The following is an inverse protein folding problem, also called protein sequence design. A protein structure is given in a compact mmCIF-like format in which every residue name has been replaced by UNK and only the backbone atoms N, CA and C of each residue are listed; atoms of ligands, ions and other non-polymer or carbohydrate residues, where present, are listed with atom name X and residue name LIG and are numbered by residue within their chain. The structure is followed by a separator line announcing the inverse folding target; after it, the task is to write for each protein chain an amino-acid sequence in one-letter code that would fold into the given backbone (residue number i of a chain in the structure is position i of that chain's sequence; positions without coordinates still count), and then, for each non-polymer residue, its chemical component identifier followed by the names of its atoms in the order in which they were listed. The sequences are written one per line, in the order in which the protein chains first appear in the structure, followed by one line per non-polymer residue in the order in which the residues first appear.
data_IF_157448537728
#
_entry.id   IF_157448537728
#
_cell.length_a   1.000
_cell.length_b   1.000
_cell.length_c   1.000
_cell.angle_alpha   90.00
_cell.angle_beta   90.00
_cell.angle_gamma   90.00
#
_symmetry.space_group_name_H-M   'P 1'
#
loop_
_entity.id
_entity.type
_entity.pdbx_description
1 polymer ?
#
# COMPACT_ATOMS: atom_id res chain seq x y z
N UNK A 1 20.90 -11.14 41.19
CA UNK A 1 20.62 -11.83 39.47
C UNK A 1 20.53 -10.94 38.62
N UNK A 2 21.60 -10.04 37.85
CA UNK A 2 21.61 -9.27 36.91
C UNK A 2 21.58 -9.38 35.62
N UNK A 3 20.41 -10.09 35.37
CA UNK A 3 20.11 -10.12 33.84
C UNK A 3 19.20 -9.08 33.79
N UNK A 4 19.56 -7.81 33.73
CA UNK A 4 19.13 -6.69 32.78
C UNK A 4 18.86 -6.53 31.60
N UNK A 5 17.66 -7.37 31.09
CA UNK A 5 17.34 -7.85 29.55
C UNK A 5 17.62 -6.10 28.52
N UNK A 6 18.66 -5.92 27.65
CA UNK A 6 18.56 -4.89 26.92
C UNK A 6 17.52 -5.20 26.14
N UNK A 7 16.59 -4.37 25.94
CA UNK A 7 15.50 -4.32 25.25
C UNK A 7 16.57 -4.16 23.52
N UNK A 8 16.32 -5.13 22.89
CA UNK A 8 16.30 -5.82 21.60
C UNK A 8 15.68 -4.30 20.66
N UNK A 9 16.60 -3.61 20.26
CA UNK A 9 15.62 -2.01 19.43
C UNK A 9 15.25 -3.39 17.99
N UNK A 10 14.65 -3.33 17.57
CA UNK A 10 13.98 -3.96 16.39
C UNK A 10 14.31 -3.06 14.63
N UNK A 11 14.75 -3.63 14.05
CA UNK A 11 15.16 -2.76 12.78
C UNK A 11 14.41 -1.29 12.77
N UNK A 12 14.37 -0.11 12.36
CA UNK A 12 14.74 0.99 12.48
C UNK A 12 13.32 0.92 11.21
N UNK A 13 11.92 1.22 11.74
CA UNK A 13 10.63 1.46 10.39
C UNK A 13 10.95 2.20 9.64
N UNK A 14 11.13 2.10 8.02
CA UNK A 14 11.30 3.09 6.83
C UNK A 14 10.24 3.88 6.57
N UNK A 15 8.82 3.40 6.92
CA UNK A 15 7.59 4.38 6.90
C UNK A 15 7.17 4.74 8.13
N UNK A 16 6.42 5.42 8.49
CA UNK A 16 6.28 6.14 9.65
C UNK A 16 5.09 7.25 9.36
N UNK A 17 4.81 8.26 10.23
CA UNK A 17 3.52 8.89 10.65
C UNK A 17 3.42 9.84 9.12
N UNK A 18 4.52 10.68 8.85
CA UNK A 18 4.75 11.58 7.89
C UNK A 18 4.68 10.92 6.57
N UNK A 19 4.44 9.47 6.15
CA UNK A 19 4.26 8.98 5.15
C UNK A 19 2.95 8.52 4.70
N UNK A 20 2.18 8.02 6.13
CA UNK A 20 0.88 7.89 6.51
C UNK A 20 -0.01 8.55 6.17
N UNK A 21 0.00 10.24 6.93
CA UNK A 21 -0.55 11.17 6.37
C UNK A 21 -0.55 11.62 4.59
N UNK A 22 0.76 11.92 4.06
CA UNK A 22 1.31 11.58 2.88
C UNK A 22 -0.30 10.65 1.97
N UNK A 23 0.07 9.51 2.25
CA UNK A 23 -0.71 8.25 1.50
C UNK A 23 -1.78 8.60 1.71
N UNK A 24 -2.69 8.90 2.51
CA UNK A 24 -4.25 8.62 3.20
C UNK A 24 -4.90 9.87 2.05
N UNK A 25 -4.04 10.96 1.99
CA UNK A 25 -4.41 12.56 1.10
C UNK A 25 -4.35 12.11 0.06
N UNK A 26 -3.69 11.24 -0.83
CA UNK A 26 -3.09 10.88 -1.78
C UNK A 26 -4.00 9.54 -3.09
N UNK A 27 -4.40 9.20 -1.33
CA UNK A 27 -5.59 8.01 -1.76
C UNK A 27 -7.11 8.75 -2.10
N UNK A 28 -7.43 9.40 -1.22
CA UNK A 28 -8.74 10.59 -0.89
C UNK A 28 -8.81 11.09 -2.14
N UNK A 29 -7.55 11.79 -2.76
CA UNK A 29 -7.82 12.60 -3.87
C UNK A 29 -7.26 11.70 -5.36
N UNK A 30 -6.96 10.50 -5.22
CA UNK A 30 -7.29 9.29 -6.34
C UNK A 30 -7.63 7.66 -5.96
N UNK A 31 -8.58 7.71 -5.58
CA UNK A 31 -9.02 6.21 -4.81
C UNK A 31 -8.88 5.04 -6.07
N UNK A 32 -8.79 5.52 -7.07
CA UNK A 32 -8.70 4.64 -8.09
C UNK A 32 -6.58 4.06 -8.65
N UNK A 33 -5.78 4.85 -7.50
CA UNK A 33 -4.42 4.50 -8.35
C UNK A 33 -4.17 2.56 -7.21
N UNK A 34 -3.21 2.23 -8.25
CA UNK A 34 -2.92 1.12 -8.11
C UNK A 34 -1.58 0.96 -7.03
N UNK A 35 -1.22 0.22 -5.98
CA UNK A 35 -0.28 0.28 -5.25
C UNK A 35 1.03 0.68 -5.84
N UNK A 36 1.35 0.24 -7.34
CA UNK A 36 2.64 0.69 -7.54
C UNK A 36 2.79 1.84 -7.80
N UNK A 37 1.46 2.53 -8.07
CA UNK A 37 1.56 4.55 -8.42
C UNK A 37 2.15 4.80 -6.95
N UNK A 38 1.24 3.92 -5.75
CA UNK A 38 1.57 4.41 -4.69
C UNK A 38 3.03 5.17 -4.22
N UNK A 39 3.44 3.77 -4.61
CA UNK A 39 5.04 3.36 -4.28
C UNK A 39 5.95 3.89 -4.88
N UNK A 40 5.44 4.88 -6.34
CA UNK A 40 6.41 5.62 -7.15
C UNK A 40 6.00 7.13 -6.42
N UNK A 41 4.41 7.55 -5.74
CA UNK A 41 4.28 8.81 -5.42
C UNK A 41 5.17 8.92 -4.25
N UNK A 42 5.33 7.88 -3.30
CA UNK A 42 5.81 7.98 -2.10
C UNK A 42 7.68 7.79 -2.41
N UNK A 43 8.43 7.51 -3.61
CA UNK A 43 9.51 7.67 -3.85
C UNK A 43 9.92 8.91 -4.44
N UNK A 44 9.12 9.35 -5.42
CA UNK A 44 9.79 10.95 -5.40
C UNK A 44 8.98 11.55 -4.74
N UNK A 45 8.07 11.80 -3.41
CA UNK A 45 7.91 12.79 -2.58
C UNK A 45 8.92 12.72 -1.64
N UNK A 46 9.40 11.50 -1.34
CA UNK A 46 10.51 11.36 -0.62
C UNK A 46 11.57 10.62 -0.75
N UNK A 47 12.57 11.76 -1.40
CA UNK A 47 13.77 11.40 -2.38
C UNK A 47 15.04 10.11 -1.38
N UNK A 48 14.72 10.46 -0.06
CA UNK A 48 15.18 9.52 1.01
C UNK A 48 15.10 8.07 0.88
N UNK A 49 13.85 7.99 0.38
CA UNK A 49 13.07 6.70 0.42
C UNK A 49 13.08 5.90 -0.53
N UNK A 50 13.20 4.13 -0.52
CA UNK A 50 13.27 3.43 -1.39
C UNK A 50 12.69 2.19 -0.67
N UNK A 51 11.27 2.43 -1.08
CA UNK A 51 10.26 0.98 -1.14
C UNK A 51 10.16 0.27 -1.98
N UNK A 52 9.78 -1.38 -1.35
CA UNK A 52 9.46 -1.88 -2.85
C UNK A 52 7.39 -2.16 -2.66
N UNK A 53 6.89 -1.92 -4.06
CA UNK A 53 5.64 -2.35 -4.00
C UNK A 53 4.74 -3.32 -2.85
N UNK A 54 6.20 -4.38 -2.43
CA UNK A 54 5.38 -4.92 -1.21
C UNK A 54 5.21 -4.55 0.24
N UNK A 55 6.59 -3.41 0.47
CA UNK A 55 6.70 -2.78 1.73
C UNK A 55 5.21 -1.75 1.86
N UNK A 56 5.10 -1.37 0.51
CA UNK A 56 3.67 0.06 0.18
C UNK A 56 2.71 -1.13 0.74
N UNK A 57 2.23 -1.87 -0.07
CA UNK A 57 0.99 -2.65 0.31
C UNK A 57 0.49 -3.10 1.61
N UNK A 58 1.75 -3.96 2.48
CA UNK A 58 1.93 -3.95 3.86
C UNK A 58 1.65 -2.59 4.77
N UNK A 59 2.14 -1.79 4.01
CA UNK A 59 1.93 -0.03 5.08
C UNK A 59 0.81 0.11 5.04
N UNK A 60 0.10 -0.08 4.05
CA UNK A 60 -1.19 0.19 3.43
C UNK A 60 -2.36 -0.11 4.43
N UNK A 61 -2.09 -2.08 4.59
CA UNK A 61 -2.87 -2.71 5.24
C UNK A 61 -2.96 -2.98 6.31
N UNK A 62 -1.77 -2.77 7.17
CA UNK A 62 -1.58 -2.73 8.31
C UNK A 62 -1.31 -1.72 9.24
N UNK A 63 -0.94 -0.26 8.59
CA UNK A 63 -0.59 0.75 8.91
C UNK A 63 -1.77 1.92 9.09
N UNK A 64 -2.01 2.06 7.81
CA UNK A 64 -3.36 2.49 7.05
C UNK A 64 -4.76 2.27 7.58
N UNK A 65 -5.06 0.65 7.93
CA UNK A 65 -5.92 -0.28 8.03
C UNK A 65 -6.83 0.13 6.52
N UNK A 66 -6.44 0.04 5.36
CA UNK A 66 -6.94 0.36 4.42
C UNK A 66 -7.24 -1.58 3.62
N UNK A 67 -8.18 -1.45 3.31
CA UNK A 67 -8.62 -2.98 2.58
C UNK A 67 -8.61 -2.32 0.80
N UNK A 68 -7.27 -3.27 0.69
CA UNK A 68 -6.94 -3.13 -1.17
C UNK A 68 -7.76 -3.87 -2.28
N UNK A 69 -8.83 -4.07 -3.15
CA UNK A 69 -9.23 -4.72 -3.64
C UNK A 69 -8.65 -5.24 -5.12
N UNK A 70 -8.40 -5.98 -5.78
CA UNK A 70 -8.07 -6.09 -7.04
C UNK A 70 -8.84 -6.23 -7.95
N UNK A 71 -9.54 -5.64 -9.05
CA UNK A 71 -10.06 -5.10 -9.93
C UNK A 71 -9.79 -6.52 -11.10
N UNK A 72 -10.79 -7.28 -11.36
CA UNK A 72 -10.79 -7.79 -12.11
C UNK A 72 -11.75 -7.89 -13.19
N UNK A 73 -11.43 -7.95 -14.48
CA UNK A 73 -12.05 -7.33 -16.01
C UNK A 73 -12.51 -8.80 -15.87
N UNK A 74 -14.09 -8.19 -15.83
CA UNK A 74 -14.76 -9.88 -16.84
C UNK A 74 -14.68 -9.46 -18.82
N UNK A 75 -14.38 -10.80 -19.07
CA UNK A 75 -14.47 -10.71 -21.17
C UNK A 75 -16.27 -10.29 -21.10
N UNK A 76 -16.06 -9.34 -22.38
CA UNK A 76 -17.08 -8.75 -22.80
C UNK A 76 -18.12 -9.94 -23.34
N UNK A 77 -17.85 -11.08 -23.59
CA UNK A 77 -18.19 -12.03 -24.31
C UNK A 77 -19.67 -12.79 -23.41
N UNK A 78 -19.76 -12.56 -22.31
CA UNK A 78 -20.55 -12.32 -20.88
C UNK A 78 -21.98 -11.70 -21.35
N UNK A 79 -22.33 -10.61 -22.40
CA UNK A 79 -23.01 -9.73 -22.66
C UNK A 79 -23.79 -9.97 -23.89
N UNK A 80 -23.00 -11.42 -24.71
CA UNK A 80 -23.23 -11.71 -26.71
C UNK A 80 -24.77 -12.39 -26.16
N UNK A 81 -25.60 -11.67 -27.28
CA UNK A 81 -27.45 -12.08 -27.73
C UNK A 81 -26.89 -13.94 -27.46
N UNK A 82 -26.02 -14.31 -28.12
CA UNK A 82 -25.66 -15.80 -28.73
C UNK A 82 -25.40 -16.35 -27.05
N UNK A 83 -25.04 -15.97 -25.68
CA UNK A 83 -25.11 -16.49 -24.23
C UNK A 83 -26.21 -16.56 -23.55
N UNK A 84 -27.62 -15.45 -24.13
CA UNK A 84 -28.69 -15.60 -23.62
C UNK A 84 -29.73 -15.86 -24.28
N UNK A 85 -29.79 -17.70 -24.09
CA UNK A 85 -30.61 -18.71 -24.13
C UNK A 85 -31.80 -18.99 -23.39
#
# INVERSE_FOLDING_TARGET
SIFVKKKKSGRRRILGEKHKQFLLNYIDENPSTVVTEVAESLTQNFADLNVSRSTTYNFMTTECNLSIKQAQFQPVERNSQERIQ
#
